data_IF_197605070449
#
_entry.id   IF_197605070449
#
_cell.length_a   1.000
_cell.length_b   1.000
_cell.length_c   1.000
_cell.angle_alpha   90.00
_cell.angle_beta   90.00
_cell.angle_gamma   90.00
#
_symmetry.space_group_name_H-M   'P 1'
#
loop_
_entity.id
_entity.type
_entity.pdbx_description
1 polymer ?
#
# COMPACT_ATOMS: atom_id res chain seq x y z
N UNK A 1 -6.94 19.05 8.70
CA UNK A 1 -7.91 18.01 8.04
C UNK A 1 -6.94 16.90 7.06
N UNK A 2 -7.51 15.40 7.63
CA UNK A 2 -7.07 13.92 7.16
C UNK A 2 -7.45 13.80 5.83
N UNK A 3 -6.66 13.58 4.59
CA UNK A 3 -7.33 13.05 3.16
C UNK A 3 -7.62 11.69 3.46
N UNK A 4 -5.94 11.37 4.00
CA UNK A 4 -6.02 9.56 3.61
C UNK A 4 -7.28 8.82 4.36
N UNK A 5 -7.56 7.78 3.46
CA UNK A 5 -8.67 7.30 4.17
C UNK A 5 -8.34 5.41 3.98
N UNK A 6 -9.02 4.89 4.93
CA UNK A 6 -8.98 3.10 4.86
C UNK A 6 -10.04 2.48 5.25
N UNK A 7 -10.11 1.73 4.26
CA UNK A 7 -11.48 0.43 4.44
C UNK A 7 -10.96 -0.74 4.42
N UNK A 8 -11.86 -1.80 5.47
CA UNK A 8 -11.58 -3.04 5.26
C UNK A 8 -13.35 -3.59 5.17
N UNK A 9 -13.91 -2.69 4.78
CA UNK A 9 -15.70 -3.19 4.13
C UNK A 9 -15.42 -4.60 3.35
N UNK A 10 -14.70 -4.39 2.50
CA UNK A 10 -14.53 -5.76 1.82
C UNK A 10 -13.67 -7.03 2.26
N UNK A 11 -13.44 -7.13 3.50
CA UNK A 11 -12.54 -7.82 3.87
C UNK A 11 -12.14 -9.64 3.37
N UNK A 12 -11.33 -10.00 3.07
CA UNK A 12 -9.85 -9.79 3.44
C UNK A 12 -8.92 -8.81 2.42
N UNK A 13 -9.76 -7.97 1.83
CA UNK A 13 -9.15 -6.82 0.96
C UNK A 13 -8.73 -5.97 1.80
N UNK A 14 -8.72 -5.14 1.47
CA UNK A 14 -8.32 -3.78 2.67
C UNK A 14 -7.80 -2.46 1.72
N UNK A 15 -8.41 -1.28 1.50
CA UNK A 15 -8.07 -0.12 0.44
C UNK A 15 -7.72 0.93 1.09
N UNK A 16 -6.56 1.56 0.96
CA UNK A 16 -6.03 2.53 1.11
C UNK A 16 -6.00 3.71 0.01
N UNK A 17 -6.46 4.58 0.35
CA UNK A 17 -6.51 6.05 -0.41
C UNK A 17 -5.54 7.14 0.34
N UNK A 18 -4.43 7.82 -0.65
CA UNK A 18 -4.05 8.44 -0.97
C UNK A 18 -4.11 9.68 -1.82
N UNK A 19 -4.94 10.42 -1.18
CA UNK A 19 -5.39 11.86 -2.37
C UNK A 19 -3.64 12.29 -2.94
N UNK A 20 -2.95 12.50 -2.30
CA UNK A 20 -1.59 13.36 -2.41
C UNK A 20 -0.63 12.49 -1.27
N UNK A 21 0.74 13.13 -1.42
CA UNK A 21 1.86 12.52 -0.39
C UNK A 21 1.44 12.67 1.24
N UNK A 22 1.27 11.63 2.10
CA UNK A 22 0.82 11.52 3.43
C UNK A 22 2.01 12.83 4.05
N UNK A 23 1.43 13.61 4.91
CA UNK A 23 2.10 14.30 5.94
C UNK A 23 2.68 13.21 7.04
N UNK A 24 3.72 13.41 7.85
CA UNK A 24 3.84 12.59 8.80
C UNK A 24 2.76 11.98 9.68
N UNK A 25 1.79 12.96 10.27
CA UNK A 25 0.86 12.90 10.87
C UNK A 25 -0.20 11.59 10.35
N UNK A 26 -0.46 11.88 9.46
CA UNK A 26 -1.13 10.92 8.19
C UNK A 26 -0.79 9.52 8.39
N UNK A 27 0.82 9.59 8.14
CA UNK A 27 1.51 8.28 8.23
C UNK A 27 1.73 7.80 9.21
N UNK A 28 1.76 8.31 10.86
CA UNK A 28 1.35 7.98 12.18
C UNK A 28 -0.41 7.39 12.18
N UNK A 29 -1.09 7.96 11.31
CA UNK A 29 -2.16 7.55 11.88
C UNK A 29 -2.63 6.03 11.01
N UNK A 30 -1.95 6.03 9.43
CA UNK A 30 -1.91 4.83 8.61
C UNK A 30 -1.52 3.61 9.12
N UNK A 31 -0.38 3.95 9.95
CA UNK A 31 0.71 3.11 11.34
C UNK A 31 -0.46 2.07 12.25
N UNK A 32 -0.99 3.24 12.48
CA UNK A 32 -2.08 2.52 13.42
C UNK A 32 -2.80 1.42 12.70
N UNK A 33 -3.68 2.08 11.63
CA UNK A 33 -4.31 0.66 11.41
C UNK A 33 -3.75 -0.36 10.64
N UNK A 34 -2.60 0.04 10.10
CA UNK A 34 -1.56 -1.45 9.98
C UNK A 34 -1.81 -2.24 11.25
N UNK A 35 -1.28 -1.16 12.27
CA UNK A 35 -1.31 -2.54 13.85
C UNK A 35 -2.10 -2.81 13.96
N UNK A 36 -3.71 -2.49 13.44
CA UNK A 36 -5.05 -2.83 13.52
C UNK A 36 -5.13 -4.20 13.02
N UNK A 37 -5.03 -3.96 11.80
CA UNK A 37 -4.67 -5.10 10.97
C UNK A 37 -4.17 -6.30 11.26
N UNK A 38 -2.98 -6.39 11.74
CA UNK A 38 -1.89 -7.07 12.04
C UNK A 38 -2.07 -7.89 13.57
N UNK A 39 -3.39 -6.99 14.18
CA UNK A 39 -3.96 -7.63 15.62
C UNK A 39 -5.25 -8.62 15.23
N UNK A 40 -5.46 -8.70 13.34
CA UNK A 40 -6.15 -9.30 13.24
C UNK A 40 -5.85 -11.16 13.71
N UNK A 41 -4.47 -11.60 12.90
CA UNK A 41 -3.26 -12.46 12.59
C UNK A 41 -3.85 -13.75 11.49
N UNK A 42 -4.53 -12.19 10.86
CA UNK A 42 -5.71 -12.84 9.47
C UNK A 42 -4.53 -12.49 8.00
N UNK A 43 -5.00 -13.39 6.84
CA UNK A 43 -4.40 -12.93 6.20
C UNK A 43 -5.22 -11.65 5.05
N UNK A 44 -4.62 -10.88 4.92
CA UNK A 44 -5.20 -9.92 3.80
C UNK A 44 -4.15 -9.24 2.45
N UNK A 45 -5.14 -8.65 1.56
CA UNK A 45 -3.86 -7.86 0.06
C UNK A 45 -4.71 -6.89 0.39
N UNK A 46 -3.97 -5.53 0.26
CA UNK A 46 -3.93 -4.41 0.27
C UNK A 46 -3.99 -3.49 -1.52
N UNK A 47 -4.69 -2.86 -1.32
CA UNK A 47 -4.98 -1.79 -2.60
C UNK A 47 -4.86 -0.26 -2.29
N UNK A 48 -3.35 0.05 -2.70
CA UNK A 48 -3.09 1.04 -2.81
C UNK A 48 -3.66 2.25 -3.63
N UNK A 49 -4.58 3.04 -3.36
CA UNK A 49 -5.26 3.96 -4.49
C UNK A 49 -4.06 5.61 -4.30
N UNK A 50 -3.22 5.53 -4.92
CA UNK A 50 -2.72 7.13 -5.13
C UNK A 50 -3.25 8.05 -6.25
N UNK A 51 -3.56 9.09 -5.45
CA UNK A 51 -4.40 10.38 -6.44
C UNK A 51 -2.79 11.20 -6.75
N UNK A 52 -1.67 10.89 -6.28
CA UNK A 52 -0.57 11.92 -6.22
C UNK A 52 -0.33 12.30 -7.73
N UNK A 53 -0.23 14.06 -7.49
CA UNK A 53 0.47 14.36 -8.82
C UNK A 53 2.34 14.42 -9.02
N UNK A 54 2.72 14.64 -10.35
CA UNK A 54 4.08 14.76 -10.17
C UNK A 54 4.88 16.37 -9.50
N UNK A 55 4.07 17.11 -9.49
CA UNK A 55 4.63 17.99 -9.00
C UNK A 55 4.00 18.11 -7.48
N UNK A 56 3.88 17.13 -6.55
CA UNK A 56 3.19 17.62 -5.21
C UNK A 56 4.51 17.12 -4.44
N UNK A 57 4.87 17.90 -3.31
CA UNK A 57 6.31 17.54 -2.57
C UNK A 57 5.69 16.48 -1.76
N UNK A 58 7.35 16.01 -1.88
CA UNK A 58 7.35 14.67 -0.58
C UNK A 58 7.73 14.78 0.84
N UNK A 59 7.10 14.92 1.47
CA UNK A 59 7.38 14.96 3.18
C UNK A 59 8.44 13.91 3.60
N UNK A 60 10.43 14.42 3.69
CA UNK A 60 10.85 13.34 3.72
C UNK A 60 10.58 12.45 4.76
N UNK A 61 10.36 13.69 5.92
CA UNK A 61 9.87 12.56 7.53
C UNK A 61 9.01 11.75 7.58
N UNK A 62 7.84 12.25 6.68
CA UNK A 62 7.05 11.11 6.38
C UNK A 62 7.64 9.72 5.36
N UNK A 63 8.09 9.51 4.73
CA UNK A 63 8.61 8.99 3.76
C UNK A 63 9.19 8.21 4.68
N UNK A 64 10.55 9.19 5.24
CA UNK A 64 11.45 8.22 6.31
C UNK A 64 10.81 6.94 7.93
N UNK A 65 10.20 8.01 8.27
CA UNK A 65 9.27 7.18 8.77
C UNK A 65 8.50 5.62 8.50
N UNK A 66 7.72 5.57 7.52
CA UNK A 66 6.84 4.89 6.98
C UNK A 66 7.98 3.81 6.26
N UNK A 67 9.42 4.12 5.85
CA UNK A 67 10.07 3.06 5.35
C UNK A 67 10.67 2.25 6.63
N UNK A 68 10.73 3.37 7.14
CA UNK A 68 11.63 3.02 8.68
C UNK A 68 10.74 1.11 9.14
N UNK A 69 9.20 1.72 9.34
CA UNK A 69 8.34 1.00 10.14
C UNK A 69 8.57 -0.31 8.83
N UNK A 70 8.00 0.10 8.26
CA UNK A 70 8.11 -1.58 6.84
C UNK A 70 8.70 -2.40 7.37
N UNK A 71 10.39 -1.67 7.33
CA UNK A 71 11.42 -2.47 7.59
C UNK A 71 11.48 -3.79 8.94
N UNK A 72 10.95 -2.67 9.70
CA UNK A 72 11.09 -3.39 11.12
C UNK A 72 9.66 -4.27 11.68
N UNK A 73 8.48 -4.43 10.18
CA UNK A 73 7.24 -4.95 10.50
C UNK A 73 7.03 -5.89 9.18
N UNK A 74 8.47 -6.03 8.52
CA UNK A 74 8.06 -7.23 6.96
C UNK A 74 8.04 -8.29 7.91
N UNK A 75 8.22 -9.19 8.73
CA UNK A 75 8.06 -10.29 9.31
C UNK A 75 6.67 -10.47 9.46
N UNK A 76 5.99 -9.55 9.69
CA UNK A 76 4.52 -9.40 10.27
C UNK A 76 3.68 -9.30 8.47
N UNK A 77 4.26 -8.50 7.55
CA UNK A 77 3.73 -8.65 6.09
C UNK A 77 4.15 -9.81 5.60
N UNK A 78 5.07 -10.24 5.54
CA UNK A 78 5.51 -11.49 5.49
C UNK A 78 4.22 -13.03 5.88
N UNK A 79 4.18 -12.67 6.91
CA UNK A 79 3.56 -13.79 7.46
C UNK A 79 1.68 -13.41 6.86
N UNK A 80 1.16 -11.90 7.57
CA UNK A 80 -0.52 -12.66 7.38
C UNK A 80 -0.72 -11.17 5.84
N UNK A 81 0.35 -10.48 4.84
CA UNK A 81 -0.18 -9.81 3.72
C UNK A 81 0.36 -10.67 2.31
N UNK A 82 -0.61 -11.15 1.98
CA UNK A 82 -0.94 -12.12 0.73
C UNK A 82 -0.64 -11.20 -0.69
N UNK A 83 -0.70 -9.47 -0.67
CA UNK A 83 0.06 -8.84 -1.47
C UNK A 83 -0.57 -7.55 -1.42
N UNK A 84 0.17 -6.67 -2.05
CA UNK A 84 0.15 -4.70 -2.59
C UNK A 84 -0.24 -5.08 -3.13
N UNK A 85 -1.24 -4.05 -4.17
CA UNK A 85 -1.15 -3.48 -5.30
C UNK A 85 -0.76 -2.11 -5.28
N UNK A 86 -0.52 -1.50 -6.43
CA UNK A 86 -0.95 0.33 -6.26
C UNK A 86 -1.54 0.26 -7.38
N UNK A 87 -2.54 1.28 -7.20
CA UNK A 87 -3.40 2.18 -8.64
C UNK A 87 -3.01 3.41 -8.73
N UNK A 88 -2.40 3.47 -10.02
CA UNK A 88 -2.00 4.66 -10.30
C UNK A 88 -2.75 5.03 -11.72
N UNK A 89 -3.57 5.92 -11.54
CA UNK A 89 -4.06 6.38 -12.78
C UNK A 89 -3.92 7.86 -13.59
N UNK A 90 -2.95 8.34 -13.00
CA UNK A 90 -3.09 9.93 -13.81
C UNK A 90 -1.79 10.10 -14.23
N UNK A 91 -0.62 10.01 -13.05
CA UNK A 91 0.62 10.19 -13.45
C UNK A 91 1.32 9.02 -14.32
N UNK A 92 1.74 8.96 -15.46
CA UNK A 92 2.52 7.86 -16.37
C UNK A 92 3.94 8.28 -15.60
N UNK A 93 4.93 9.00 -15.09
CA UNK A 93 6.04 8.64 -14.30
C UNK A 93 6.15 8.16 -13.20
N UNK A 94 5.15 8.43 -12.16
CA UNK A 94 4.88 7.48 -10.82
C UNK A 94 4.32 6.28 -11.26
N UNK A 95 3.45 5.94 -12.35
CA UNK A 95 3.22 4.43 -12.47
C UNK A 95 4.22 3.84 -12.88
N UNK A 96 5.40 3.97 -13.82
CA UNK A 96 6.95 3.71 -14.30
C UNK A 96 7.28 3.50 -13.28
N UNK A 97 7.48 4.61 -12.43
CA UNK A 97 8.17 4.45 -11.00
C UNK A 97 7.97 3.03 -10.06
N UNK A 98 6.81 3.15 -9.93
CA UNK A 98 5.77 2.30 -8.81
C UNK A 98 5.77 0.51 -9.58
N UNK A 99 5.63 0.71 -10.75
CA UNK A 99 5.86 -0.71 -11.77
C UNK A 99 7.37 -1.02 -11.75
N UNK A 100 8.27 0.05 -11.37
CA UNK A 100 9.45 -0.44 -11.38
C UNK A 100 9.99 -1.12 -10.01
N UNK A 101 9.61 -0.42 -9.28
CA UNK A 101 9.73 -0.42 -7.74
C UNK A 101 8.90 -2.37 -7.56
N UNK A 102 7.78 -2.46 -7.96
CA UNK A 102 7.10 -3.71 -7.69
C UNK A 102 7.74 -4.60 -8.12
N UNK A 103 8.38 -4.52 -9.59
CA UNK A 103 9.27 -5.61 -10.19
C UNK A 103 10.48 -5.95 -9.50
N UNK A 104 11.25 -4.73 -9.01
CA UNK A 104 12.54 -4.59 -8.93
C UNK A 104 12.64 -5.20 -7.26
N UNK A 105 11.85 -4.58 -6.51
CA UNK A 105 12.52 -4.23 -5.00
C UNK A 105 11.01 -4.55 -4.08
N UNK A 106 9.71 -4.33 -4.35
CA UNK A 106 8.16 -4.49 -3.83
C UNK A 106 8.44 -5.82 -2.91
N UNK A 107 8.52 -6.63 -3.57
CA UNK A 107 8.22 -8.74 -2.48
C UNK A 107 10.06 -8.60 -1.87
N UNK A 108 11.06 -7.70 -2.28
CA UNK A 108 11.99 -7.95 -1.10
C UNK A 108 12.25 -6.78 -0.25
N UNK A 109 11.30 -5.64 0.00
CA UNK A 109 10.95 -4.82 0.72
C UNK A 109 9.96 -4.78 1.76
N UNK A 110 8.67 -5.87 0.66
CA UNK A 110 7.90 -5.82 2.25
C UNK A 110 7.29 -7.53 2.44
N UNK A 111 8.15 -8.32 1.46
CA UNK A 111 7.82 -9.58 2.25
C UNK A 111 6.38 -10.77 1.56
N UNK A 112 5.82 -10.21 0.45
CA UNK A 112 4.72 -10.33 -0.17
C UNK A 112 5.10 -9.73 -1.46
N UNK A 113 4.27 -10.35 -2.47
CA UNK A 113 4.19 -9.67 -3.76
C UNK A 113 3.54 -8.47 -3.73
N UNK A 114 4.06 -7.95 -4.45
CA UNK A 114 3.58 -6.38 -4.81
C UNK A 114 3.83 -5.86 -6.60
N UNK A 115 2.51 -4.93 -7.20
CA UNK A 115 2.23 -5.13 -8.03
C UNK A 115 1.54 -3.88 -8.28
N UNK A 116 1.46 -3.10 -9.08
CA UNK A 116 1.32 -1.89 -10.25
C UNK A 116 0.33 -2.02 -11.10
N UNK A 117 -0.85 -1.40 -10.94
CA UNK A 117 -2.10 -1.06 -12.39
C UNK A 117 -2.43 0.24 -12.31
N UNK A 118 -3.59 0.43 -13.19
CA UNK A 118 -3.45 1.77 -13.60
C UNK A 118 -5.35 1.79 -13.31
N UNK A 119 -6.10 0.85 -13.23
CA UNK A 119 -7.67 1.05 -12.44
C UNK A 119 -7.97 0.71 -11.13
N UNK A 120 -8.21 1.43 -10.57
CA UNK A 120 -8.98 0.22 -9.20
C UNK A 120 -9.35 -0.42 -9.94
N UNK A 121 -10.40 -1.08 -10.34
CA UNK A 121 -11.11 -2.41 -11.22
C UNK A 121 -9.73 -3.21 -11.53
N UNK A 122 -8.43 -3.75 -11.93
CA UNK A 122 -7.48 -4.29 -11.69
C UNK A 122 -6.78 -4.23 -10.27
N UNK A 123 -6.72 -3.20 -9.89
CA UNK A 123 -6.32 -3.56 -8.37
C UNK A 123 -7.23 -4.70 -7.46
N UNK A 124 -8.46 -4.61 -7.52
CA UNK A 124 -9.22 -5.69 -6.24
C UNK A 124 -9.32 -6.57 -7.20
N UNK A 125 -9.10 -6.83 -8.40
CA UNK A 125 -9.24 -8.12 -9.19
C UNK A 125 -7.65 -9.24 -8.79
N UNK A 126 -6.66 -8.38 -8.91
CA UNK A 126 -5.25 -8.71 -8.74
C UNK A 126 -5.20 -9.02 -7.04
N UNK A 127 -6.01 -8.38 -6.33
CA UNK A 127 -5.63 -8.30 -4.85
C UNK A 127 -6.42 -9.51 -4.39
N UNK A 128 -7.43 -9.69 -4.98
CA UNK A 128 -8.51 -11.14 -5.33
C UNK A 128 -7.84 -12.41 -5.66
N UNK A 129 -6.95 -12.17 -6.34
CA UNK A 129 -6.44 -13.56 -6.86
C UNK A 129 -5.11 -13.95 -6.03
N UNK A 130 -4.64 -12.65 -4.69
CA UNK A 130 -4.07 -13.35 -3.82
C UNK A 130 -4.58 -14.22 -2.74
N UNK A 131 -5.79 -14.00 -2.42
CA UNK A 131 -6.25 -13.95 -1.30
C UNK A 131 -7.04 -15.96 -1.75
N UNK A 132 -7.29 -15.58 -2.57
CA UNK A 132 -8.19 -17.29 -3.25
C UNK A 132 -6.85 -18.07 -3.42
N UNK A 133 -5.50 -18.00 -3.16
CA UNK A 133 -4.73 -19.17 -3.09
C UNK A 133 -4.54 -19.94 -2.53
N UNK A 134 -5.78 -20.79 -1.41
CA UNK A 134 -5.46 -21.98 -1.05
C UNK A 134 -5.15 -23.11 -1.44
#
# INVERSE_FOLDING_TARGET
MRDITFSDEHWPIVEMIFPSYPTTDEVVWFLQKLEELFARQETFAAVIVSGMSDNAARDKQATKKLMGWVKQNKPRFSQYCRGIVYVIEASAVQYAAAKLFSKMSGPRFYGCPVNTVRSKQDGLAWAQGQIGGQ
#
